data_IF_634071560850
#
_entry.id   IF_634071560850
#
_cell.length_a   1.000
_cell.length_b   1.000
_cell.length_c   1.000
_cell.angle_alpha   90.00
_cell.angle_beta   90.00
_cell.angle_gamma   90.00
#
_symmetry.space_group_name_H-M   'P 1'
#
loop_
_entity.id
_entity.type
_entity.pdbx_description
1 polymer ?
#
# COMPACT_ATOMS: atom_id res chain seq x y z
N UNK A 1 -7.88 1.20 4.77
CA UNK A 1 -7.70 0.80 2.96
C UNK A 1 -8.76 -0.38 3.09
N UNK A 2 -8.92 -0.67 1.60
CA UNK A 2 -9.48 -2.18 1.29
C UNK A 2 -8.81 -3.12 1.43
N UNK A 3 -9.09 -4.54 1.64
CA UNK A 3 -7.90 -5.57 2.06
C UNK A 3 -7.82 -6.19 0.83
N UNK A 4 -8.61 -6.12 0.01
CA UNK A 4 -8.16 -6.19 -1.45
C UNK A 4 -6.64 -5.58 -2.02
N UNK A 5 -6.38 -4.45 -1.37
CA UNK A 5 -5.11 -3.91 -1.69
C UNK A 5 -3.78 -4.26 -0.85
N UNK A 6 -4.18 -5.44 0.15
CA UNK A 6 -3.14 -6.08 1.02
C UNK A 6 -1.89 -7.00 0.13
N UNK A 7 -0.48 -6.91 0.43
CA UNK A 7 0.32 -7.24 -0.22
C UNK A 7 1.32 -7.63 1.31
N UNK A 8 1.89 -9.00 0.51
CA UNK A 8 2.93 -9.57 1.57
C UNK A 8 4.38 -9.74 0.62
N UNK A 9 5.25 -8.54 0.76
CA UNK A 9 6.69 -8.94 0.00
C UNK A 9 7.80 -9.38 1.07
N UNK A 10 8.33 -10.06 0.63
CA UNK A 10 9.45 -10.50 1.70
C UNK A 10 9.23 -11.24 3.75
N UNK A 11 7.87 -10.97 3.38
CA UNK A 11 7.37 -11.16 4.72
C UNK A 11 6.83 -9.83 5.62
N UNK A 12 6.65 -9.03 4.77
CA UNK A 12 6.28 -7.59 5.10
C UNK A 12 5.23 -7.00 4.26
N UNK A 13 4.00 -6.65 5.44
CA UNK A 13 2.57 -6.30 4.82
C UNK A 13 2.67 -5.37 4.14
N UNK A 14 2.32 -5.21 3.43
CA UNK A 14 2.10 -3.31 2.73
C UNK A 14 0.82 -3.06 1.89
N UNK A 15 0.74 -2.04 1.14
CA UNK A 15 0.33 -1.85 -0.14
C UNK A 15 1.04 -1.17 -1.30
N UNK A 16 0.73 -1.67 -2.33
CA UNK A 16 1.42 -0.79 -3.81
C UNK A 16 0.39 0.83 -3.97
N UNK A 17 1.24 2.10 -3.84
CA UNK A 17 0.66 3.04 -4.30
C UNK A 17 0.92 3.77 -5.58
N UNK A 18 0.44 4.30 -6.31
CA UNK A 18 0.95 4.86 -7.71
C UNK A 18 1.58 6.53 -6.67
N UNK A 19 2.76 6.45 -7.19
CA UNK A 19 3.08 8.11 -6.66
C UNK A 19 3.63 8.25 -8.04
N UNK A 20 3.39 9.41 -8.84
CA UNK A 20 3.30 9.87 -10.01
C UNK A 20 2.82 8.75 -11.24
N UNK A 21 3.62 8.22 -11.57
CA UNK A 21 3.87 6.99 -12.72
C UNK A 21 4.69 5.88 -12.47
N UNK A 22 4.87 5.41 -11.08
CA UNK A 22 5.76 4.41 -10.25
C UNK A 22 4.72 4.01 -9.58
N UNK A 23 4.68 2.79 -9.24
CA UNK A 23 4.39 1.64 -8.25
C UNK A 23 5.05 1.68 -7.19
N UNK A 24 5.00 2.38 -5.84
CA UNK A 24 5.74 2.28 -4.72
C UNK A 24 5.12 1.19 -3.60
N UNK A 25 6.02 0.15 -3.20
CA UNK A 25 5.23 -0.66 -1.88
C UNK A 25 5.47 0.04 -1.10
N UNK A 26 4.54 0.57 -0.07
CA UNK A 26 4.67 1.11 0.89
C UNK A 26 4.07 -0.15 2.49
N UNK A 27 5.21 -0.38 3.35
CA UNK A 27 4.50 -1.14 4.79
C UNK A 27 3.46 -0.36 5.15
N UNK A 28 3.00 -1.06 5.85
CA UNK A 28 1.87 -1.01 6.85
C UNK A 28 1.91 -1.48 8.12
N UNK A 29 1.08 -1.07 8.98
CA UNK A 29 1.02 -1.51 10.79
C UNK A 29 -0.43 -1.29 10.84
N UNK A 30 -1.14 -2.68 10.56
CA UNK A 30 -2.73 -2.82 10.91
C UNK A 30 -3.30 -2.50 12.60
N UNK A 31 -4.12 -1.51 12.67
CA UNK A 31 -4.74 -1.24 14.17
C UNK A 31 -5.68 -2.19 14.39
N UNK A 32 -6.32 -2.09 13.21
CA UNK A 32 -7.94 -3.02 13.26
C UNK A 32 -8.53 -3.48 12.08
N UNK A 33 -8.66 -4.69 11.84
CA UNK A 33 -8.86 -5.53 10.60
C UNK A 33 -10.54 -6.05 10.45
N UNK A 34 -11.14 -5.98 9.57
CA UNK A 34 -12.49 -6.82 9.27
C UNK A 34 -12.43 -7.16 8.33
N UNK A 35 -13.18 -7.76 7.62
CA UNK A 35 -13.36 -8.82 6.73
C UNK A 35 -12.74 -8.20 5.17
N UNK A 36 -13.25 -6.55 5.51
CA UNK A 36 -13.71 -5.83 3.94
C UNK A 36 -12.48 -4.76 4.03
N UNK A 37 -12.24 -4.41 5.34
CA UNK A 37 -11.19 -3.78 5.32
C UNK A 37 -9.80 -3.23 6.55
N UNK A 38 -8.96 -2.85 6.60
CA UNK A 38 -8.16 -2.26 7.58
C UNK A 38 -8.23 -1.43 7.82
N UNK A 39 -8.13 -0.91 9.11
CA UNK A 39 -7.50 0.43 9.74
C UNK A 39 -6.14 0.26 9.78
N UNK A 40 -5.11 0.92 9.23
CA UNK A 40 -3.64 1.44 9.37
C UNK A 40 -2.96 2.56 9.92
N UNK A 41 -2.29 2.43 10.92
CA UNK A 41 -1.47 3.19 11.43
C UNK A 41 -0.97 4.41 10.41
N UNK A 42 -1.56 5.65 11.16
CA UNK A 42 -0.90 6.71 10.14
C UNK A 42 0.02 7.53 11.23
N UNK A 43 1.44 7.01 10.31
CA UNK A 43 2.28 8.36 11.23
C UNK A 43 3.21 8.98 10.35
N UNK A 44 3.21 10.75 9.82
CA UNK A 44 3.42 11.51 9.06
C UNK A 44 4.75 11.93 9.10
N UNK A 45 5.30 11.52 10.25
CA UNK A 45 6.77 11.21 10.51
C UNK A 45 8.09 10.69 9.86
N UNK A 46 6.91 8.89 9.87
CA UNK A 46 8.07 7.98 8.95
C UNK A 46 7.46 8.39 7.50
N UNK A 47 8.96 8.33 7.19
CA UNK A 47 9.47 8.29 5.93
C UNK A 47 9.07 6.80 5.12
N UNK A 48 8.20 7.14 3.80
CA UNK A 48 7.89 5.73 3.14
C UNK A 48 6.66 5.17 3.63
N UNK A 49 6.07 5.63 4.48
CA UNK A 49 4.73 4.95 4.91
C UNK A 49 3.63 6.04 4.34
N UNK A 50 2.47 5.03 4.13
CA UNK A 50 1.23 5.29 3.66
C UNK A 50 0.62 6.53 4.50
N UNK A 51 0.45 7.67 3.13
CA UNK A 51 -0.09 9.17 3.74
C UNK A 51 -1.37 8.87 2.99
N UNK A 52 -2.01 10.04 3.93
CA UNK A 52 -3.11 10.06 2.91
C UNK A 52 -3.45 10.92 2.09
N UNK A 53 -4.31 10.39 1.27
CA UNK A 53 -4.57 10.63 -0.48
C UNK A 53 -3.47 10.02 -1.14
N UNK A 54 -2.79 9.10 -1.02
CA UNK A 54 -2.49 7.86 -1.46
C UNK A 54 -3.16 7.17 -2.58
N UNK A 55 -3.20 6.98 -4.24
CA UNK A 55 -3.51 6.33 -4.65
C UNK A 55 -3.67 5.19 -3.97
N UNK A 56 -4.04 3.57 -3.91
CA UNK A 56 -3.94 2.46 -3.44
C UNK A 56 -4.05 1.95 -4.78
N UNK A 57 -3.26 0.61 -5.04
CA UNK A 57 -3.59 -0.31 -6.23
C UNK A 57 -5.00 -1.44 -5.67
N UNK A 58 -5.81 -1.22 -5.94
CA UNK A 58 -6.42 -2.21 -5.65
C UNK A 58 -6.11 -4.05 -6.17
N UNK A 59 -5.89 -3.70 -7.45
CA UNK A 59 -5.45 -4.70 -8.80
C UNK A 59 -5.08 -4.21 -9.93
N UNK A 60 -4.06 -5.56 -10.31
CA UNK A 60 -3.30 -5.09 -11.24
C UNK A 60 -2.86 -6.58 -12.21
N UNK A 61 -2.40 -6.55 -12.83
CA UNK A 61 -1.45 -7.73 -13.60
C UNK A 61 0.07 -6.69 -13.19
N UNK A 62 0.96 -7.93 -12.93
CA UNK A 62 2.29 -7.74 -12.67
C UNK A 62 2.76 -6.76 -11.81
N UNK A 63 2.66 -6.69 -11.00
CA UNK A 63 2.76 -5.52 -10.17
C UNK A 63 4.35 -5.93 -9.19
N UNK A 64 4.92 -4.79 -9.05
CA UNK A 64 6.00 -4.74 -8.11
C UNK A 64 6.77 -3.69 -8.04
N UNK A 65 7.47 -3.05 -7.02
CA UNK A 65 7.77 -2.10 -6.50
C UNK A 65 9.00 -1.31 -7.82
N UNK A 66 9.00 -0.24 -7.88
CA UNK A 66 9.46 0.38 -9.18
C UNK A 66 8.69 0.20 -10.50
N UNK A 67 7.85 -0.25 -10.45
CA UNK A 67 7.10 -0.47 -11.93
C UNK A 67 6.97 0.42 -12.38
N UNK A 68 7.11 0.88 -13.80
CA UNK A 68 6.32 2.21 -13.99
C UNK A 68 5.06 2.13 -15.28
N UNK A 69 3.83 2.65 -14.85
CA UNK A 69 3.10 2.89 -15.78
C UNK A 69 3.36 3.73 -17.04
N UNK A 70 2.70 2.66 -18.20
CA UNK A 70 2.92 3.22 -19.54
C UNK A 70 1.28 3.26 -19.82
#
# INVERSE_FOLDING_TARGET
>A
MSNDARRVVDGVTGVYVLSGMEMTFKPIEAVYTTDSYTIVKWDPSKPGALKLYDEIILSGKGIYDGKVVQ
#
